data_IF_771625798094
#
_entry.id   IF_771625798094
#
_cell.length_a   1.000
_cell.length_b   1.000
_cell.length_c   1.000
_cell.angle_alpha   90.00
_cell.angle_beta   90.00
_cell.angle_gamma   90.00
#
_symmetry.space_group_name_H-M   'P 1'
#
loop_
_entity.id
_entity.type
_entity.pdbx_description
1 polymer ?
#
# COMPACT_ATOMS: atom_id res chain seq x y z
N UNK A 1 8.75 7.58 27.00
CA UNK A 1 9.38 6.44 26.36
C UNK A 1 10.14 5.73 26.84
N UNK A 2 9.86 4.59 27.60
CA UNK A 2 11.61 4.10 27.99
C UNK A 2 11.66 3.09 27.44
N UNK A 3 13.28 2.71 26.56
CA UNK A 3 13.81 2.06 26.58
C UNK A 3 13.63 0.35 25.98
N UNK A 4 12.62 0.18 26.69
CA UNK A 4 12.31 -1.53 26.67
C UNK A 4 11.11 -1.39 25.49
N UNK A 5 11.04 -0.96 24.38
CA UNK A 5 9.56 -1.24 23.11
C UNK A 5 10.19 -1.27 21.55
N UNK A 6 11.73 -0.94 21.74
CA UNK A 6 12.34 -1.26 20.21
C UNK A 6 13.10 -2.58 20.23
N UNK A 7 12.70 -3.11 19.18
CA UNK A 7 12.94 -4.28 18.54
C UNK A 7 14.07 -4.60 17.39
N UNK A 8 15.19 -5.82 18.35
CA UNK A 8 16.58 -5.54 17.40
C UNK A 8 15.89 -5.29 15.78
N UNK A 9 15.18 -6.31 15.06
CA UNK A 9 15.39 -6.09 13.88
C UNK A 9 14.78 -5.26 13.11
N UNK A 10 13.86 -4.26 13.73
CA UNK A 10 13.68 -2.73 13.16
C UNK A 10 14.71 -1.96 12.13
N UNK A 11 15.71 -1.77 12.35
CA UNK A 11 17.00 -1.04 11.36
C UNK A 11 17.06 -2.00 10.45
N UNK A 12 17.20 -3.12 10.06
CA UNK A 12 17.15 -4.38 9.42
C UNK A 12 16.30 -4.43 8.40
N UNK A 13 14.98 -4.09 8.99
CA UNK A 13 13.76 -3.62 8.03
C UNK A 13 13.36 -2.12 7.56
N UNK A 14 14.13 -1.17 7.92
CA UNK A 14 13.83 0.22 7.60
C UNK A 14 15.03 -0.13 5.87
N UNK A 15 16.10 -0.30 6.69
CA UNK A 15 17.39 -0.53 5.27
C UNK A 15 16.94 -1.70 4.34
N UNK A 16 16.44 -2.70 4.97
CA UNK A 16 15.97 -3.39 3.48
C UNK A 16 14.77 -3.01 2.56
N UNK A 17 13.88 -2.41 3.51
CA UNK A 17 13.01 -1.35 2.60
C UNK A 17 13.37 -0.42 1.84
N UNK A 18 14.60 0.21 2.64
CA UNK A 18 15.12 1.09 1.74
C UNK A 18 15.76 0.99 0.39
N UNK A 19 16.31 0.04 0.55
CA UNK A 19 17.38 -1.36 -0.66
C UNK A 19 15.92 -0.90 -2.01
N UNK A 20 15.25 -1.58 -1.56
CA UNK A 20 13.68 -1.96 -2.07
C UNK A 20 13.31 -0.42 -2.94
N UNK A 21 13.19 0.62 -1.88
CA UNK A 21 12.78 1.77 -2.47
C UNK A 21 13.55 2.13 -3.41
N UNK A 22 14.72 1.91 -3.36
CA UNK A 22 15.66 2.30 -4.45
C UNK A 22 15.87 1.65 -5.83
N UNK A 23 15.62 0.14 -5.31
CA UNK A 23 15.62 -0.41 -6.46
C UNK A 23 14.23 -0.44 -7.37
N UNK A 24 12.73 -0.33 -6.96
CA UNK A 24 11.77 0.10 -7.50
C UNK A 24 11.81 1.36 -8.56
N UNK A 25 12.25 1.87 -7.98
CA UNK A 25 12.17 3.29 -9.02
C UNK A 25 13.26 3.33 -10.62
N UNK A 26 14.68 2.82 -9.47
CA UNK A 26 15.72 2.62 -10.22
C UNK A 26 15.25 1.74 -11.74
N UNK A 27 14.46 0.12 -11.50
CA UNK A 27 14.05 -0.20 -11.96
C UNK A 27 12.60 -0.11 -13.08
N UNK A 28 12.33 0.78 -12.63
CA UNK A 28 10.64 1.48 -13.44
C UNK A 28 11.54 2.05 -14.17
N UNK A 29 12.43 3.15 -14.03
CA UNK A 29 13.76 4.19 -14.82
C UNK A 29 13.92 3.54 -15.95
N UNK A 30 14.51 2.21 -15.78
CA UNK A 30 15.15 1.58 -16.85
C UNK A 30 14.27 0.77 -17.60
N UNK A 31 13.27 0.52 -17.51
CA UNK A 31 11.77 -0.01 -18.30
C UNK A 31 11.68 1.04 -19.07
N UNK A 32 11.51 2.56 -18.41
CA UNK A 32 11.08 3.42 -19.64
C UNK A 32 12.10 3.57 -20.23
N UNK A 33 13.48 3.61 -19.99
CA UNK A 33 14.77 3.90 -20.90
C UNK A 33 14.08 2.98 -22.61
N UNK A 34 13.80 1.51 -21.91
CA UNK A 34 13.60 0.83 -22.79
C UNK A 34 12.51 0.33 -23.73
N UNK A 35 11.19 1.05 -23.24
CA UNK A 35 10.09 1.46 -23.57
C UNK A 35 10.70 2.82 -24.70
N UNK A 36 11.19 3.85 -24.52
CA UNK A 36 11.83 4.53 -25.54
C UNK A 36 12.61 4.16 -26.51
N UNK A 37 13.56 3.21 -26.07
CA UNK A 37 14.78 2.50 -27.27
C UNK A 37 14.11 1.78 -28.47
N UNK A 38 12.51 0.95 -27.74
CA UNK A 38 11.82 0.14 -28.92
C UNK A 38 10.26 1.37 -29.30
N UNK A 39 10.87 2.37 -29.46
CA UNK A 39 9.42 3.45 -29.85
C UNK A 39 7.82 3.26 -29.46
N UNK A 40 8.24 2.62 -28.01
CA UNK A 40 6.81 2.27 -27.41
C UNK A 40 6.61 3.64 -26.51
N UNK A 41 6.18 4.61 -27.53
CA UNK A 41 6.29 6.31 -26.64
C UNK A 41 5.37 6.00 -26.04
N UNK A 42 3.60 5.75 -26.11
CA UNK A 42 2.97 5.76 -24.95
C UNK A 42 3.00 4.84 -23.88
N UNK A 43 3.57 3.84 -23.97
CA UNK A 43 3.79 3.06 -22.79
C UNK A 43 4.71 3.99 -21.68
N UNK A 44 5.94 4.37 -22.63
CA UNK A 44 6.97 5.68 -22.08
C UNK A 44 6.34 7.19 -21.14
N UNK A 45 5.41 7.05 -22.02
CA UNK A 45 4.94 8.46 -21.57
C UNK A 45 4.31 8.41 -20.22
N UNK A 46 3.72 7.06 -20.27
CA UNK A 46 2.20 6.66 -19.21
C UNK A 46 3.10 6.13 -18.05
N UNK A 47 3.90 5.20 -18.46
CA UNK A 47 5.29 4.99 -17.06
C UNK A 47 5.91 6.61 -16.27
N UNK A 48 6.57 7.23 -17.19
CA UNK A 48 6.69 8.25 -16.79
C UNK A 48 5.93 8.82 -15.98
N UNK A 49 4.70 9.24 -15.84
CA UNK A 49 3.53 9.63 -15.42
C UNK A 49 3.53 9.36 -14.18
N UNK A 50 3.46 7.91 -13.89
CA UNK A 50 3.40 7.25 -12.65
C UNK A 50 4.85 7.28 -12.01
N UNK A 51 6.12 7.62 -12.26
CA UNK A 51 7.46 7.81 -11.53
C UNK A 51 7.03 9.18 -11.01
N UNK A 52 6.84 10.14 -11.61
CA UNK A 52 6.46 11.49 -11.38
C UNK A 52 5.64 11.79 -10.28
N UNK A 53 3.98 11.28 -10.75
CA UNK A 53 3.13 11.48 -10.00
C UNK A 53 3.20 11.13 -8.28
N UNK A 54 3.78 10.06 -7.54
CA UNK A 54 4.11 10.18 -6.27
C UNK A 54 4.80 11.80 -5.62
N UNK A 55 5.41 12.01 -6.09
CA UNK A 55 6.35 13.70 -6.05
C UNK A 55 5.24 14.62 -5.91
N UNK A 56 4.58 15.05 -6.75
CA UNK A 56 3.15 15.55 -7.45
C UNK A 56 2.01 15.17 -5.83
N UNK A 57 1.53 13.88 -5.06
CA UNK A 57 0.96 13.72 -4.39
C UNK A 57 2.27 14.57 -3.08
N UNK A 58 2.70 13.85 -2.84
CA UNK A 58 3.43 14.00 -1.82
C UNK A 58 3.52 15.46 -1.60
N UNK A 59 4.07 16.38 -2.66
CA UNK A 59 3.97 18.02 -2.02
C UNK A 59 2.76 18.76 -1.87
N UNK A 60 1.55 17.88 -2.41
CA UNK A 60 -0.06 18.59 -1.76
C UNK A 60 0.04 18.07 -0.65
N UNK A 61 0.19 16.58 -0.07
CA UNK A 61 0.40 16.40 1.38
C UNK A 61 1.12 17.41 2.23
N UNK A 62 2.38 17.59 2.19
CA UNK A 62 3.04 18.61 2.89
C UNK A 62 2.53 19.94 2.73
N UNK A 63 1.79 20.35 1.74
CA UNK A 63 1.21 21.58 1.63
C UNK A 63 0.40 21.85 2.34
N UNK A 64 -0.40 21.03 2.15
CA UNK A 64 -1.56 20.69 3.43
C UNK A 64 -1.69 20.60 4.60
N UNK A 65 -0.31 19.73 5.02
CA UNK A 65 -0.03 19.99 6.68
C UNK A 65 0.72 21.05 7.07
N UNK A 66 1.14 21.72 5.90
CA UNK A 66 2.21 23.29 6.43
C UNK A 66 0.96 24.21 6.79
N UNK A 67 -0.36 24.08 6.00
CA UNK A 67 -0.94 25.05 6.14
C UNK A 67 -2.21 24.69 6.79
N UNK A 68 -2.21 23.97 7.64
CA UNK A 68 -3.22 23.24 8.93
C UNK A 68 -2.24 23.95 10.07
N UNK A 69 -0.87 23.70 10.05
CA UNK A 69 0.34 24.04 11.34
C UNK A 69 0.50 25.24 11.67
N UNK A 70 -0.01 26.17 10.82
CA UNK A 70 0.40 27.42 10.91
C UNK A 70 0.58 28.46 12.47
N UNK A 71 -0.23 27.35 13.62
CA UNK A 71 -0.21 27.52 15.41
C UNK A 71 0.62 27.06 15.93
N UNK A 72 1.82 26.59 15.52
CA UNK A 72 3.23 25.90 15.78
C UNK A 72 4.37 26.67 15.45
N UNK A 73 5.04 27.21 16.21
CA UNK A 73 6.00 27.60 16.06
C UNK A 73 7.66 27.04 16.82
N UNK A 74 7.57 26.21 16.44
CA UNK A 74 9.35 25.19 16.69
C UNK A 74 9.93 24.17 15.65
N UNK A 75 9.44 23.77 14.73
CA UNK A 75 9.41 22.55 13.74
C UNK A 75 10.11 23.02 12.46
N UNK A 76 10.92 24.31 12.41
CA UNK A 76 11.80 24.99 11.26
C UNK A 76 13.05 23.77 10.47
N UNK A 77 13.20 22.92 11.39
CA UNK A 77 14.43 22.13 10.58
C UNK A 77 13.76 20.54 10.35
N UNK A 78 12.24 20.28 10.39
CA UNK A 78 12.28 18.80 9.44
C UNK A 78 11.19 19.01 8.45
N UNK A 79 10.24 20.57 8.46
CA UNK A 79 9.74 21.12 7.59
C UNK A 79 10.73 21.28 5.88
N UNK A 80 11.72 21.83 5.99
CA UNK A 80 12.89 22.49 4.84
C UNK A 80 13.34 20.86 4.24
N UNK A 81 13.38 20.08 5.07
CA UNK A 81 14.37 19.06 4.84
C UNK A 81 12.92 17.63 4.29
N UNK A 82 11.58 17.78 5.10
CA UNK A 82 10.80 17.45 4.09
C UNK A 82 10.60 17.61 2.84
N UNK A 83 10.29 18.59 2.71
CA UNK A 83 10.32 19.75 1.33
C UNK A 83 10.91 19.20 0.26
N UNK A 84 12.60 19.43 0.60
CA UNK A 84 13.62 19.02 -0.43
C UNK A 84 14.22 17.28 -0.65
N UNK A 85 13.37 16.66 0.31
CA UNK A 85 13.50 14.95 0.15
C UNK A 85 12.10 14.68 -0.61
N UNK A 86 10.88 15.13 -0.52
CA UNK A 86 9.75 14.80 -1.29
C UNK A 86 9.55 15.23 -2.60
N UNK A 87 10.40 15.58 -3.28
CA UNK A 87 10.15 16.25 -5.25
C UNK A 87 11.30 15.40 -5.93
N UNK A 88 11.41 13.79 -5.37
CA UNK A 88 12.04 12.98 -6.38
C UNK A 88 11.25 11.54 -5.92
N UNK A 89 11.16 10.64 -6.98
CA UNK A 89 10.67 9.15 -6.70
C UNK A 89 11.90 8.71 -5.90
N UNK A 90 12.68 8.73 -5.33
CA UNK A 90 13.18 7.99 -4.36
C UNK A 90 12.70 8.64 -2.60
N UNK A 91 11.96 9.42 -2.85
CA UNK A 91 11.31 9.94 -1.21
C UNK A 91 11.17 9.08 -0.21
N UNK A 92 10.36 7.60 -0.44
CA UNK A 92 10.20 6.80 0.26
C UNK A 92 11.49 6.15 0.90
N UNK A 93 12.40 5.74 -0.04
CA UNK A 93 13.76 5.38 0.05
C UNK A 93 14.79 6.42 0.87
N UNK A 94 14.66 7.38 0.73
CA UNK A 94 15.05 8.54 1.93
C UNK A 94 14.74 8.27 3.24
N UNK A 95 13.53 8.38 3.24
CA UNK A 95 12.58 8.48 4.58
C UNK A 95 13.07 7.05 5.52
N UNK A 96 13.29 5.90 4.79
CA UNK A 96 13.54 5.11 5.51
C UNK A 96 14.90 4.64 5.70
N UNK A 97 15.77 5.52 4.56
CA UNK A 97 17.21 5.50 5.53
C UNK A 97 17.25 6.56 6.49
N UNK A 98 16.86 7.85 6.64
CA UNK A 98 16.45 8.91 7.85
C UNK A 98 16.11 7.51 9.00
N UNK A 99 14.96 7.18 8.53
CA UNK A 99 14.33 6.08 9.93
C UNK A 99 15.85 5.51 10.07
N UNK A 100 16.18 4.67 9.45
CA UNK A 100 17.21 3.92 9.91
C UNK A 100 18.62 4.70 10.72
N UNK A 101 18.96 5.81 9.84
CA UNK A 101 20.57 6.21 10.95
C UNK A 101 19.82 7.13 12.00
N UNK A 102 18.63 7.23 11.95
CA UNK A 102 17.72 7.92 13.34
C UNK A 102 17.63 6.65 14.25
N UNK A 103 17.49 5.49 13.98
CA UNK A 103 17.35 4.17 14.38
C UNK A 103 18.85 3.96 15.58
N UNK A 104 20.16 4.00 14.20
CA UNK A 104 21.42 4.02 14.92
C UNK A 104 21.55 5.37 15.61
N UNK A 105 21.14 6.70 15.90
CA UNK A 105 21.91 7.48 16.74
C UNK A 105 21.00 7.15 17.79
N UNK A 106 19.58 6.80 18.29
CA UNK A 106 18.91 6.90 19.08
C UNK A 106 19.27 5.33 20.16
N UNK A 107 19.94 4.43 19.16
CA UNK A 107 20.21 3.04 20.06
C UNK A 107 21.46 4.09 20.38
N UNK A 108 22.54 5.37 20.18
CA UNK A 108 23.51 6.21 20.71
C UNK A 108 23.31 7.01 21.72
N UNK A 109 22.04 7.99 21.90
CA UNK A 109 22.01 8.96 22.73
C UNK A 109 20.32 8.45 23.34
N UNK A 110 20.49 8.57 24.79
CA UNK A 110 18.85 8.65 25.20
C UNK A 110 18.46 9.90 25.43
N UNK A 111 18.16 10.56 24.03
CA UNK A 111 17.48 11.64 24.62
C UNK A 111 16.06 11.56 23.52
N UNK A 112 14.82 11.85 24.05
CA UNK A 112 13.21 12.07 23.71
C UNK A 112 13.09 12.45 22.45
N UNK A 113 13.51 12.42 21.20
CA UNK A 113 12.92 13.48 20.10
C UNK A 113 11.97 12.60 19.19
N UNK A 114 10.66 13.17 18.74
CA UNK A 114 9.64 12.33 18.49
C UNK A 114 9.54 12.13 17.72
N UNK A 115 9.98 10.70 17.72
CA UNK A 115 9.70 9.44 16.64
C UNK A 115 8.67 9.50 15.91
N UNK A 116 7.81 9.58 16.38
CA UNK A 116 5.98 9.35 15.73
C UNK A 116 6.20 9.76 14.36
N UNK A 117 6.40 11.24 14.49
CA UNK A 117 6.35 11.68 13.13
C UNK A 117 6.90 11.68 12.10
N UNK A 118 8.25 11.47 12.58
CA UNK A 118 9.15 11.12 11.24
C UNK A 118 8.65 9.17 10.76
N UNK A 119 8.31 8.34 11.37
CA UNK A 119 7.61 7.08 11.47
C UNK A 119 6.10 7.61 10.52
N UNK A 120 5.69 7.87 11.29
CA UNK A 120 4.27 8.38 9.75
C UNK A 120 4.43 8.62 8.49
N UNK A 121 5.70 9.93 8.62
CA UNK A 121 6.18 10.51 7.36
C UNK A 121 7.06 9.05 6.74
N UNK A 122 7.35 8.08 7.35
CA UNK A 122 7.95 7.24 6.31
C UNK A 122 6.75 6.00 6.20
N UNK A 123 6.01 5.73 6.61
CA UNK A 123 4.87 4.65 6.56
C UNK A 123 3.90 5.64 5.23
N UNK A 124 3.55 7.14 5.21
CA UNK A 124 2.90 7.75 4.10
C UNK A 124 3.86 7.44 2.78
N UNK A 125 5.19 7.52 3.10
CA UNK A 125 5.65 8.17 1.84
C UNK A 125 5.95 6.81 1.18
N UNK A 126 6.06 5.97 2.17
CA UNK A 126 5.91 4.57 1.30
C UNK A 126 5.22 4.00 0.28
N UNK A 127 3.46 4.27 1.18
CA UNK A 127 2.09 4.27 0.67
C UNK A 127 1.75 5.17 -0.67
N UNK A 128 2.19 6.32 -0.39
CA UNK A 128 2.35 6.96 -1.68
C UNK A 128 2.98 6.42 -3.32
N UNK A 129 4.45 6.13 -2.87
CA UNK A 129 5.37 5.12 -3.82
C UNK A 129 4.60 3.94 -4.28
N UNK A 130 4.32 2.99 -3.35
CA UNK A 130 3.53 2.09 -3.79
C UNK A 130 2.30 2.11 -4.71
N UNK A 131 1.36 3.14 -3.84
CA UNK A 131 -0.19 2.89 -4.88
C UNK A 131 -0.08 3.76 -6.26
N UNK A 132 0.96 5.03 -6.03
CA UNK A 132 1.00 5.80 -7.43
C UNK A 132 2.07 5.62 -8.04
N UNK A 133 2.90 4.88 -8.04
CA UNK A 133 3.72 4.47 -8.62
C UNK A 133 3.67 3.29 -8.99
N UNK A 134 4.68 2.21 -7.90
CA UNK A 134 4.51 1.18 -8.01
C UNK A 134 3.75 0.08 -8.73
N UNK A 135 2.08 0.29 -8.30
CA UNK A 135 0.88 -0.55 -8.68
C UNK A 135 0.64 -0.29 -10.18
N UNK A 136 0.48 1.24 -10.82
CA UNK A 136 0.29 1.51 -12.26
C UNK A 136 1.61 0.74 -12.98
N UNK A 137 2.93 0.62 -12.46
CA UNK A 137 4.10 0.50 -13.33
C UNK A 137 3.81 -1.26 -12.97
N UNK A 138 3.41 -1.76 -12.25
CA UNK A 138 3.71 -3.21 -12.43
C UNK A 138 2.42 -3.58 -13.18
N UNK A 139 1.60 -2.69 -13.46
CA UNK A 139 0.35 -3.23 -14.35
C UNK A 139 0.82 -3.07 -15.62
N UNK A 140 1.75 -1.69 -16.28
CA UNK A 140 2.17 -1.09 -17.36
C UNK A 140 3.34 -2.76 -17.64
N UNK A 141 4.18 -3.25 -17.04
CA UNK A 141 4.80 -3.86 -17.64
C UNK A 141 4.46 -4.81 -17.77
N UNK A 142 3.44 -5.72 -16.87
CA UNK A 142 3.08 -6.37 -17.35
C UNK A 142 2.05 -6.98 -18.54
N UNK A 143 1.09 -5.72 -18.40
CA UNK A 143 0.99 -5.58 -19.86
C UNK A 143 1.36 -5.17 -20.84
N UNK A 144 2.72 -4.68 -21.27
CA UNK A 144 3.53 -4.29 -22.06
C UNK A 144 4.07 -6.00 -22.23
N UNK A 145 4.49 -7.04 -21.66
CA UNK A 145 4.48 -8.40 -21.72
C UNK A 145 3.61 -9.05 -22.31
N UNK A 146 2.47 -8.57 -21.89
CA UNK A 146 1.49 -9.22 -22.73
C UNK A 146 1.29 -9.14 -24.12
N UNK A 147 1.60 -7.79 -24.44
CA UNK A 147 0.95 -7.08 -26.15
C UNK A 147 2.53 -7.04 -26.82
N UNK A 148 3.59 -6.96 -26.30
CA UNK A 148 4.36 -6.66 -27.25
C UNK A 148 5.15 -7.91 -27.67
N UNK A 149 5.50 -7.81 -29.29
CA UNK A 149 5.99 -8.62 -30.07
C UNK A 149 7.52 -8.79 -30.25
N UNK A 150 8.12 -8.20 -28.58
CA UNK A 150 9.87 -7.97 -28.27
C UNK A 150 9.93 -9.00 -27.60
N UNK A 151 11.18 -9.64 -27.48
CA UNK A 151 11.52 -10.27 -25.83
C UNK A 151 11.38 -9.86 -24.65
N UNK A 152 10.85 -10.34 -23.69
CA UNK A 152 10.84 -9.97 -22.49
C UNK A 152 11.84 -9.80 -21.90
N UNK A 153 11.88 -8.12 -21.45
CA UNK A 153 13.81 -7.80 -21.07
C UNK A 153 14.11 -8.55 -19.66
N UNK A 154 15.11 -8.33 -19.58
CA UNK A 154 15.89 -8.88 -18.30
C UNK A 154 15.34 -7.88 -16.90
N UNK A 155 15.21 -6.58 -17.55
CA UNK A 155 15.02 -5.30 -16.64
C UNK A 155 13.71 -5.46 -16.37
N UNK A 156 12.67 -5.88 -16.95
CA UNK A 156 10.67 -6.39 -16.76
C UNK A 156 10.74 -7.47 -15.68
N UNK A 157 11.52 -8.11 -16.22
CA UNK A 157 11.87 -9.71 -15.61
C UNK A 157 12.61 -9.47 -14.07
N UNK A 158 13.42 -8.59 -13.93
CA UNK A 158 13.39 -8.00 -12.41
C UNK A 158 12.67 -6.94 -11.67
N UNK A 159 11.87 -5.89 -12.48
CA UNK A 159 11.03 -5.06 -11.83
C UNK A 159 9.70 -5.03 -11.82
N UNK A 160 9.38 -6.24 -11.68
CA UNK A 160 8.27 -6.93 -11.28
C UNK A 160 7.89 -7.65 -10.18
N UNK A 161 8.67 -8.30 -10.70
CA UNK A 161 8.94 -9.00 -8.34
C UNK A 161 9.14 -7.86 -7.55
N UNK A 162 9.79 -6.73 -8.08
CA UNK A 162 10.88 -5.78 -6.80
C UNK A 162 9.44 -4.68 -6.61
N UNK A 163 8.45 -4.43 -7.86
CA UNK A 163 7.44 -3.32 -7.75
C UNK A 163 6.34 -4.36 -6.74
N UNK A 164 6.05 -5.46 -7.16
CA UNK A 164 5.39 -6.38 -6.58
C UNK A 164 5.51 -6.30 -4.93
N UNK A 165 6.91 -6.73 -4.73
CA UNK A 165 7.36 -6.87 -3.22
C UNK A 165 7.29 -5.27 -1.78
N UNK A 166 7.54 -4.36 -3.30
CA UNK A 166 7.12 -2.95 -2.26
C UNK A 166 5.81 -2.60 -2.06
N UNK A 167 5.01 -2.88 -2.85
CA UNK A 167 3.64 -2.46 -3.07
C UNK A 167 3.01 -4.09 -1.94
N UNK A 168 3.31 -5.03 -1.84
CA UNK A 168 2.80 -6.00 -0.80
C UNK A 168 3.48 -5.33 0.39
N UNK A 169 4.63 -5.15 0.50
CA UNK A 169 5.03 -4.79 1.87
C UNK A 169 4.28 -3.36 2.41
N UNK A 170 3.96 -2.63 1.59
CA UNK A 170 3.26 -1.39 1.71
C UNK A 170 1.73 -1.65 2.25
N UNK A 171 1.18 -2.46 1.72
CA UNK A 171 0.03 -3.19 2.33
C UNK A 171 -0.04 -3.39 3.44
N UNK A 172 1.04 -4.52 3.86
CA UNK A 172 0.88 -5.10 5.05
C UNK A 172 1.27 -3.63 6.33
N UNK A 173 2.16 -2.74 6.16
CA UNK A 173 2.29 -1.29 6.78
C UNK A 173 1.11 -0.66 7.24
N UNK A 174 -0.09 -0.45 5.96
CA UNK A 174 -1.19 0.09 5.78
C UNK A 174 -1.89 -0.71 6.77
N UNK A 175 -1.89 -2.14 6.55
CA UNK A 175 -3.22 -2.78 7.35
C UNK A 175 -2.69 -2.87 8.91
N UNK A 176 -1.37 -2.47 9.47
CA UNK A 176 -0.80 -2.35 10.56
C UNK A 176 -1.15 -0.91 11.06
N UNK A 177 -1.18 0.11 10.49
CA UNK A 177 -1.53 1.58 10.91
C UNK A 177 -3.00 1.76 11.08
N UNK A 178 -3.79 0.79 10.12
CA UNK A 178 -5.61 0.60 10.45
C UNK A 178 -6.46 0.29 11.15
N UNK A 179 -5.73 -1.27 11.52
CA UNK A 179 -6.47 -1.80 12.69
C UNK A 179 -5.77 -1.82 13.90
N UNK A 180 -5.22 -1.06 14.29
CA UNK A 180 -4.14 -1.43 15.55
C UNK A 180 -3.38 0.04 15.76
N UNK A 181 -4.57 0.49 17.25
CA UNK A 181 -4.44 1.48 17.68
C UNK A 181 -2.83 1.77 18.38
N UNK A 182 -2.30 3.30 18.64
CA UNK A 182 -0.91 2.80 19.22
C UNK A 182 -0.57 2.48 20.42
N UNK A 183 -1.19 1.96 21.22
CA UNK A 183 -0.76 1.45 22.68
C UNK A 183 -0.05 0.19 22.51
N UNK A 184 -0.07 -0.88 21.96
CA UNK A 184 -0.30 -1.87 21.57
C UNK A 184 0.62 -2.77 21.19
N UNK A 185 2.18 -2.17 20.47
CA UNK A 185 3.48 -2.55 19.50
C UNK A 185 4.35 -3.54 19.98
N UNK A 186 3.89 -4.22 21.87
CA UNK A 186 5.03 -4.40 22.48
C UNK A 186 5.85 -5.70 22.00
N UNK A 187 5.02 -6.68 21.38
CA UNK A 187 5.44 -8.05 21.30
C UNK A 187 4.99 -8.85 19.63
N UNK A 188 3.47 -8.85 19.70
CA UNK A 188 2.99 -9.64 19.05
C UNK A 188 2.94 -9.15 17.21
N UNK A 189 4.00 -8.23 16.95
CA UNK A 189 4.02 -7.39 15.46
C UNK A 189 4.47 -8.23 14.56
N UNK A 190 5.56 -8.75 14.76
CA UNK A 190 6.53 -9.25 13.75
C UNK A 190 5.77 -10.75 13.30
N UNK A 191 5.31 -11.79 14.25
CA UNK A 191 4.18 -13.09 13.92
C UNK A 191 3.25 -12.81 12.95
N UNK A 192 2.35 -11.68 13.50
CA UNK A 192 1.57 -10.65 13.17
C UNK A 192 1.52 -10.59 11.23
N UNK A 193 2.94 -9.81 11.15
CA UNK A 193 3.02 -9.47 9.72
C UNK A 193 3.25 -10.60 8.70
N UNK A 194 3.85 -11.40 9.56
CA UNK A 194 4.37 -12.57 8.72
C UNK A 194 2.96 -13.36 8.28
N UNK A 195 2.01 -13.36 9.09
CA UNK A 195 0.93 -13.92 8.49
C UNK A 195 -0.09 -13.39 7.65
N UNK A 196 -0.11 -11.93 7.86
CA UNK A 196 -1.32 -10.96 7.01
C UNK A 196 -0.25 -11.01 6.12
N UNK A 197 1.26 -10.74 5.95
CA UNK A 197 1.60 -10.98 4.29
C UNK A 197 1.68 -12.26 3.44
N UNK A 198 1.49 -13.05 3.45
CA UNK A 198 0.95 -13.90 2.68
C UNK A 198 -0.39 -13.65 1.97
N UNK A 199 -1.49 -13.30 2.84
CA UNK A 199 -2.93 -13.20 2.74
C UNK A 199 -2.86 -11.85 1.57
N UNK A 200 -2.07 -11.02 1.78
CA UNK A 200 -1.91 -9.64 1.12
C UNK A 200 -1.06 -10.06 -0.56
N UNK A 201 0.32 -10.94 -0.47
CA UNK A 201 0.29 -11.32 -1.16
C UNK A 201 -1.02 -11.94 -2.50
N UNK A 202 -1.85 -12.87 -2.31
CA UNK A 202 -2.46 -13.43 -2.87
C UNK A 202 -3.34 -12.66 -2.93
N UNK A 203 -3.97 -11.81 -2.35
CA UNK A 203 -4.94 -10.38 -2.71
C UNK A 203 -4.98 -9.94 -3.92
N UNK A 204 -3.55 -9.52 -3.30
CA UNK A 204 -2.77 -8.09 -4.58
C UNK A 204 -2.19 -8.46 -5.51
N UNK A 205 -2.00 -9.79 -5.82
CA UNK A 205 -1.52 -10.75 -6.72
C UNK A 205 -3.15 -11.04 -7.66
N UNK A 206 -3.95 -11.38 -7.17
CA UNK A 206 -5.47 -11.83 -7.66
C UNK A 206 -5.77 -10.54 -8.57
N UNK A 207 -5.64 -9.63 -7.41
CA UNK A 207 -6.17 -8.11 -8.04
C UNK A 207 -5.29 -7.33 -8.84
N UNK A 208 -4.00 -7.59 -9.32
CA UNK A 208 -2.77 -6.62 -10.29
C UNK A 208 -2.99 -7.45 -11.39
N UNK A 209 -3.74 -9.11 -11.66
CA UNK A 209 -3.41 -9.83 -12.53
C UNK A 209 -5.22 -9.70 -13.10
N UNK A 210 -5.87 -9.24 -12.10
CA UNK A 210 -7.13 -9.27 -12.91
C UNK A 210 -7.77 -7.60 -13.53
N UNK A 211 -7.62 -6.99 -12.76
CA UNK A 211 -6.89 -5.40 -13.65
C UNK A 211 -6.16 -5.31 -15.00
N UNK A 212 -4.63 -6.19 -14.81
CA UNK A 212 -3.58 -5.95 -15.76
C UNK A 212 -4.86 -6.76 -17.10
N UNK A 213 -5.25 -8.32 -16.98
CA UNK A 213 -5.91 -8.66 -18.31
C UNK A 213 -6.90 -8.34 -18.35
N UNK A 214 -8.16 -7.76 -17.80
CA UNK A 214 -9.35 -6.84 -17.98
C UNK A 214 -8.45 -5.28 -19.24
N UNK A 215 -7.46 -4.41 -18.83
CA UNK A 215 -6.82 -3.88 -19.43
C UNK A 215 -6.61 -4.25 -20.85
N UNK A 216 -5.81 -5.67 -21.16
CA UNK A 216 -5.75 -6.43 -22.52
C UNK A 216 -6.78 -6.26 -23.06
N UNK A 217 -7.81 -6.41 -22.42
CA UNK A 217 -9.30 -6.56 -23.24
C UNK A 217 -9.72 -5.13 -23.52
N UNK A 218 -9.65 -4.38 -22.49
CA UNK A 218 -10.85 -3.23 -22.94
C UNK A 218 -10.02 -2.11 -22.80
N UNK A 219 -8.40 -1.89 -23.21
CA UNK A 219 -7.59 -1.06 -23.34
C UNK A 219 -7.61 0.38 -22.61
N UNK A 220 -7.64 1.26 -22.33
CA UNK A 220 -7.98 2.24 -21.98
C UNK A 220 -8.95 3.21 -21.35
N UNK A 221 -10.31 1.63 -21.40
CA UNK A 221 -11.27 2.12 -21.05
C UNK A 221 -11.48 1.82 -19.44
N UNK A 222 -10.49 0.75 -18.90
CA UNK A 222 -10.22 0.51 -17.88
C UNK A 222 -10.27 1.53 -16.91
N UNK A 223 -9.42 2.54 -17.29
CA UNK A 223 -9.52 4.28 -16.36
C UNK A 223 -10.92 4.60 -16.26
N UNK A 224 -11.69 4.70 -17.17
CA UNK A 224 -13.01 5.08 -17.08
C UNK A 224 -13.71 4.26 -15.81
N UNK A 225 -13.38 2.76 -15.53
CA UNK A 225 -14.78 2.02 -15.23
C UNK A 225 -13.80 1.76 -14.00
N UNK A 226 -12.68 2.07 -13.79
CA UNK A 226 -12.12 2.83 -12.38
C UNK A 226 -12.04 4.03 -11.45
N UNK A 227 -12.11 5.03 -12.34
CA UNK A 227 -12.80 6.67 -11.97
C UNK A 227 -14.10 6.69 -11.52
N UNK A 228 -14.72 5.61 -12.12
CA UNK A 228 -16.28 5.40 -11.78
C UNK A 228 -16.55 4.86 -10.78
N UNK A 229 -15.97 3.19 -10.78
CA UNK A 229 -15.80 2.92 -9.18
C UNK A 229 -15.54 4.21 -7.90
N UNK A 230 -14.62 4.28 -8.33
CA UNK A 230 -13.62 5.23 -7.18
C UNK A 230 -14.81 6.54 -6.54
N UNK A 231 -15.52 7.01 -7.62
CA UNK A 231 -16.57 7.90 -7.63
C UNK A 231 -17.50 7.29 -6.84
N UNK A 232 -18.28 6.41 -7.07
CA UNK A 232 -19.51 5.82 -6.45
C UNK A 232 -18.96 5.44 -5.25
N UNK A 233 -17.73 4.85 -4.62
CA UNK A 233 -17.08 4.71 -3.52
C UNK A 233 -17.09 5.75 -2.51
N UNK A 234 -16.79 6.68 -3.34
CA UNK A 234 -16.12 8.11 -2.79
C UNK A 234 -18.15 8.90 -2.41
N UNK A 235 -18.72 8.95 -3.28
CA UNK A 235 -20.09 9.12 -2.80
C UNK A 235 -20.51 8.24 -1.47
N UNK A 236 -20.77 7.37 -2.01
CA UNK A 236 -21.21 6.06 -0.89
C UNK A 236 -20.18 6.56 0.78
N UNK A 237 -19.10 7.13 0.83
CA UNK A 237 -18.68 7.18 1.90
C UNK A 237 -19.00 8.85 2.41
N UNK A 238 -19.19 9.73 1.53
CA UNK A 238 -19.55 10.95 1.88
C UNK A 238 -20.80 10.72 2.38
N UNK A 239 -21.85 9.94 1.80
CA UNK A 239 -23.04 10.10 2.56
C UNK A 239 -23.32 9.18 3.41
N UNK A 240 -22.73 7.95 4.26
CA UNK A 240 -21.95 7.48 5.12
C UNK A 240 -21.45 8.03 6.28
N UNK A 241 -20.78 8.74 5.97
CA UNK A 241 -19.81 9.75 6.76
C UNK A 241 -20.01 11.32 7.01
N UNK A 242 -21.28 11.56 6.74
CA UNK A 242 -21.17 12.95 6.62
C UNK A 242 -21.85 13.43 8.64
N UNK A 243 -20.52 13.62 9.53
CA UNK A 243 -21.05 14.04 10.68
C UNK A 243 -19.73 14.17 11.20
N UNK A 244 -19.22 15.41 11.17
CA UNK A 244 -17.63 15.98 12.17
C UNK A 244 -16.71 16.92 11.26
N UNK A 245 -16.84 17.75 12.31
CA UNK A 245 -15.22 18.66 11.54
C UNK A 245 -13.80 18.01 11.37
N UNK A 246 -13.89 18.29 10.42
CA UNK A 246 -12.35 17.41 9.49
C UNK A 246 -11.41 18.17 9.12
N UNK A 247 -10.47 18.43 9.77
CA UNK A 247 -8.77 19.27 9.37
C UNK A 247 -8.73 19.11 7.38
N UNK A 248 -8.59 19.88 7.46
CA UNK A 248 -8.32 19.60 5.75
C UNK A 248 -7.18 18.32 5.47
N UNK A 249 -6.31 18.32 6.53
CA UNK A 249 -5.02 17.16 6.21
C UNK A 249 -5.87 15.86 6.37
N UNK A 250 -7.35 15.71 7.12
CA UNK A 250 -7.78 14.12 6.78
C UNK A 250 -8.69 14.34 5.94
N UNK A 251 -8.92 15.41 5.37
CA UNK A 251 -9.96 15.09 4.17
C UNK A 251 -9.01 14.88 2.95
N UNK A 252 -7.76 15.51 2.86
CA UNK A 252 -6.88 14.94 1.87
C UNK A 252 -6.32 13.57 1.94
N UNK A 253 -6.03 13.23 3.18
CA UNK A 253 -5.41 11.83 3.50
C UNK A 253 -6.70 10.51 3.46
N UNK A 254 -7.94 11.31 3.27
CA UNK A 254 -9.38 10.30 3.06
C UNK A 254 -9.32 10.17 1.80
N UNK A 255 -9.00 11.77 0.58
CA UNK A 255 -9.58 11.32 -0.91
C UNK A 255 -8.36 10.33 -1.18
N UNK A 256 -7.30 10.57 -0.54
CA UNK A 256 -6.00 9.94 -1.13
C UNK A 256 -6.63 8.00 -0.68
N UNK A 257 -6.56 7.70 0.69
CA UNK A 257 -7.08 6.82 1.08
C UNK A 257 -8.47 5.85 0.52
N UNK A 258 -9.28 6.72 -0.23
CA UNK A 258 -10.70 6.54 -1.37
C UNK A 258 -10.22 6.18 -2.53
N UNK A 259 -9.01 6.80 -3.42
CA UNK A 259 -8.25 6.17 -4.10
C UNK A 259 -7.71 5.06 -4.09
N UNK A 260 -7.39 4.56 -3.01
CA UNK A 260 -6.64 3.08 -2.64
C UNK A 260 -8.21 1.79 -2.87
N UNK A 261 -9.11 2.54 -2.55
CA UNK A 261 -10.42 1.49 -2.96
C UNK A 261 -10.31 0.18 -4.12
N UNK A 262 -10.13 0.83 -5.02
CA UNK A 262 -9.87 -0.20 -6.45
C UNK A 262 -8.89 -0.83 -6.13
N UNK A 263 -7.97 -1.16 -5.13
CA UNK A 263 -6.42 -2.12 -5.08
C UNK A 263 -6.03 -2.94 -3.43
N UNK A 264 -7.46 -2.16 -2.53
CA UNK A 264 -7.91 -2.66 -1.49
C UNK A 264 -9.28 -2.33 -1.00
N UNK A 265 -10.49 -3.19 -1.23
CA UNK A 265 -11.33 -3.01 -0.53
C UNK A 265 -11.97 -2.41 0.69
N UNK A 266 -11.52 -3.19 1.56
CA UNK A 266 -11.51 -2.54 2.82
C UNK A 266 -11.11 -1.21 3.55
N UNK A 267 -10.36 -0.78 3.20
CA UNK A 267 -9.99 0.34 3.54
C UNK A 267 -11.73 1.64 3.92
N UNK A 268 -12.61 1.23 2.91
CA UNK A 268 -13.91 1.82 3.38
C UNK A 268 -14.44 1.74 4.58
N UNK A 269 -14.19 0.25 5.05
CA UNK A 269 -15.17 -0.30 6.28
C UNK A 269 -14.26 0.55 7.62
N UNK A 270 -13.56 1.32 7.56
CA UNK A 270 -12.25 1.76 8.62
C UNK A 270 -12.82 3.05 8.84
N UNK A 271 -13.63 3.87 8.38
CA UNK A 271 -15.05 5.00 8.91
C UNK A 271 -15.16 4.76 10.53
N UNK A 272 -14.86 5.78 11.35
CA UNK A 272 -14.56 5.24 13.02
C UNK A 272 -16.43 4.46 13.08
N UNK A 273 -17.07 5.39 12.57
CA UNK A 273 -18.48 4.73 12.79
C UNK A 273 -18.87 3.10 12.37
N UNK A 274 -17.60 2.79 11.92
CA UNK A 274 -17.83 1.04 11.00
C UNK A 274 -16.95 0.35 12.24
N UNK A 275 -15.63 0.96 12.64
CA UNK A 275 -14.46 0.37 13.19
C UNK A 275 -15.29 -0.47 14.08
N UNK A 276 -14.82 -2.30 13.66
CA UNK A 276 -15.65 -3.20 14.35
C UNK A 276 -16.68 -4.19 13.45
N UNK A 277 -17.22 -3.35 12.71
CA UNK A 277 -18.29 -4.06 11.77
C UNK A 277 -17.63 -5.64 11.07
N UNK A 278 -17.16 -6.59 11.96
CA UNK A 278 -17.15 -7.64 11.10
C UNK A 278 -18.22 -8.00 9.98
N UNK A 279 -19.45 -7.46 9.72
CA UNK A 279 -20.09 -7.82 8.48
C UNK A 279 -19.75 -7.18 7.44
N UNK A 280 -19.36 -5.66 7.52
CA UNK A 280 -19.22 -4.67 6.61
C UNK A 280 -17.57 -5.11 6.10
N UNK A 281 -16.43 -5.98 6.79
CA UNK A 281 -15.36 -6.20 6.43
C UNK A 281 -15.88 -7.75 4.98
N UNK A 282 -16.25 -8.60 5.92
CA UNK A 282 -16.86 -9.58 5.26
C UNK A 282 -17.50 -9.19 4.10
N UNK A 283 -18.60 -8.46 3.97
CA UNK A 283 -18.88 -8.00 2.55
C UNK A 283 -17.85 -7.41 1.46
N UNK A 284 -16.95 -6.66 2.20
CA UNK A 284 -15.97 -6.02 1.43
C UNK A 284 -15.21 -7.09 0.79
N UNK A 285 -14.82 -8.08 1.44
CA UNK A 285 -13.98 -9.13 0.80
C UNK A 285 -14.73 -10.05 -0.06
N UNK A 286 -16.00 -10.30 0.32
CA UNK A 286 -16.76 -11.20 -0.57
C UNK A 286 -16.86 -10.17 -2.25
N UNK A 287 -17.07 -9.30 -1.97
CA UNK A 287 -17.26 -8.31 -3.09
C UNK A 287 -15.78 -7.72 -4.24
N UNK A 288 -15.02 -7.86 -3.39
CA UNK A 288 -13.52 -7.81 -3.94
C UNK A 288 -12.76 -8.96 -4.71
N UNK A 289 -13.54 -10.24 -4.25
CA UNK A 289 -13.45 -11.25 -4.85
C UNK A 289 -14.66 -11.37 -6.00
N UNK A 290 -15.55 -10.87 -6.14
CA UNK A 290 -16.78 -10.73 -6.87
C UNK A 290 -16.17 -9.93 -7.99
N UNK A 291 -16.02 -8.64 -7.74
CA UNK A 291 -14.73 -7.94 -8.77
C UNK A 291 -13.93 -8.43 -9.59
N UNK A 292 -13.09 -9.44 -8.52
CA UNK A 292 -11.32 -10.31 -9.28
C UNK A 292 -11.96 -11.09 -10.65
N UNK A 293 -13.28 -11.71 -9.62
CA UNK A 293 -13.53 -12.80 -10.91
C UNK A 293 -14.41 -12.84 -12.04
N UNK A 294 -15.57 -11.19 -11.79
CA UNK A 294 -16.21 -10.81 -12.81
C UNK A 294 -14.81 -10.03 -13.90
N UNK A 295 -13.67 -9.42 -13.16
CA UNK A 295 -12.91 -8.63 -14.22
C UNK A 295 -11.98 -10.00 -15.58
N UNK A 296 -11.81 -11.06 -14.56
CA UNK A 296 -10.99 -11.78 -15.32
C UNK A 296 -11.89 -12.74 -16.27
N UNK A 297 -13.32 -13.06 -16.13
CA UNK A 297 -13.50 -13.98 -16.70
C UNK A 297 -14.43 -12.96 -17.95
N UNK A 298 -14.30 -11.74 -17.84
CA UNK A 298 -14.48 -10.93 -19.25
C UNK A 298 -13.42 -11.13 -20.02
N UNK A 299 -12.40 -11.14 -19.55
CA UNK A 299 -10.88 -11.41 -20.46
C UNK A 299 -11.10 -13.07 -20.45
N UNK A 300 -11.83 -13.80 -19.92
CA UNK A 300 -11.25 -15.04 -20.71
C UNK A 300 -12.49 -15.72 -21.84
N UNK A 301 -13.71 -14.82 -21.36
CA UNK A 301 -14.64 -14.85 -22.70
C UNK A 301 -14.57 -13.83 -23.78
N UNK A 302 -13.19 -13.09 -23.83
CA UNK A 302 -13.11 -12.48 -25.16
C UNK A 302 -12.27 -13.33 -26.11
N UNK A 303 -12.43 -12.42 -27.10
CA UNK A 303 -11.59 -13.00 -28.33
C UNK A 303 -10.04 -13.23 -28.26
N UNK A 304 -9.28 -12.45 -27.03
CA UNK A 304 -8.13 -12.34 -26.79
C UNK A 304 -8.07 -13.66 -25.62
N UNK A 305 -8.71 -14.31 -25.28
CA UNK A 305 -8.64 -15.65 -24.37
C UNK A 305 -7.77 -16.71 -25.22
N UNK A 306 -7.87 -16.74 -26.56
CA UNK A 306 -7.20 -17.72 -27.11
C UNK A 306 -5.49 -18.19 -27.30
N UNK A 307 -4.90 -17.68 -26.03
CA UNK A 307 -3.70 -17.75 -25.67
C UNK A 307 -3.48 -18.85 -24.81
N UNK A 308 -2.22 -19.40 -24.77
CA UNK A 308 -2.21 -20.97 -23.67
C UNK A 308 -1.87 -20.46 -22.23
N UNK A 309 -1.86 -19.12 -21.93
CA UNK A 309 -1.91 -18.47 -20.71
C UNK A 309 -3.37 -18.47 -20.41
N UNK A 310 -3.74 -18.08 -20.77
CA UNK A 310 -5.49 -17.66 -20.29
C UNK A 310 -5.97 -17.51 -19.20
N UNK A 311 -5.91 -19.60 -19.38
CA UNK A 311 -6.54 -20.78 -18.43
C UNK A 311 -5.94 -20.82 -17.07
N UNK A 312 -4.35 -20.97 -16.75
CA UNK A 312 -3.82 -20.55 -15.45
C UNK A 312 -3.60 -19.29 -15.07
N UNK A 313 -3.87 -18.58 -15.67
CA UNK A 313 -4.19 -16.84 -15.01
C UNK A 313 -5.41 -16.80 -14.65
N UNK A 314 -6.49 -17.41 -14.99
CA UNK A 314 -7.85 -17.30 -14.76
C UNK A 314 -8.07 -18.09 -13.09
N UNK A 315 -7.25 -19.82 -13.28
CA UNK A 315 -7.42 -20.28 -12.27
C UNK A 315 -6.76 -19.42 -10.98
N UNK A 316 -5.55 -18.44 -11.60
CA UNK A 316 -4.55 -18.00 -10.22
C UNK A 316 -5.42 -16.67 -9.96
N UNK A 317 -5.91 -16.21 -10.76
CA UNK A 317 -6.83 -14.87 -10.26
C UNK A 317 -7.98 -15.31 -9.62
N UNK A 318 -8.60 -16.82 -9.62
CA UNK A 318 -9.93 -16.98 -8.78
C UNK A 318 -9.46 -17.79 -7.87
N UNK A 319 -8.20 -18.87 -7.16
CA UNK A 319 -7.73 -19.09 -6.43
C UNK A 319 -7.28 -18.37 -5.48
N UNK A 320 -6.64 -17.38 -5.73
CA UNK A 320 -5.66 -16.38 -4.77
C UNK A 320 -6.56 -15.34 -4.36
N UNK A 321 -7.62 -15.16 -5.36
CA UNK A 321 -8.84 -13.86 -4.62
C UNK A 321 -9.18 -15.05 -4.03
N UNK A 322 -10.02 -16.43 -3.47
CA UNK A 322 -10.92 -16.90 -2.49
C UNK A 322 -9.67 -17.34 -0.96
N UNK A 323 -8.66 -17.87 -1.55
CA UNK A 323 -7.26 -18.32 -0.55
C UNK A 323 -6.94 -17.19 0.60
N UNK A 324 -6.70 -15.87 -0.62
CA UNK A 324 -6.48 -14.37 0.36
C UNK A 324 -7.46 -14.12 1.00
N UNK A 325 -8.81 -14.07 0.64
CA UNK A 325 -9.56 -13.70 1.41
C UNK A 325 -10.14 -14.69 2.58
N UNK A 326 -9.84 -15.63 2.56
CA UNK A 326 -10.24 -16.68 3.76
C UNK A 326 -9.30 -16.58 4.58
N UNK A 327 -8.01 -16.10 4.26
CA UNK A 327 -6.65 -16.55 4.95
C UNK A 327 -6.81 -15.06 6.40
N UNK A 328 -7.12 -13.74 5.28
CA UNK A 328 -7.85 -12.57 5.80
C UNK A 328 -8.05 -12.45 7.17
N UNK A 329 -9.44 -13.20 6.43
CA UNK A 329 -10.81 -13.22 7.40
C UNK A 329 -10.25 -14.19 8.84
N UNK A 330 -10.02 -15.12 8.27
CA UNK A 330 -9.32 -16.17 9.67
C UNK A 330 -8.23 -15.42 10.42
N UNK A 331 -7.37 -14.44 10.00
CA UNK A 331 -6.65 -13.91 10.65
C UNK A 331 -7.05 -13.26 11.34
N UNK A 332 -7.98 -12.25 10.69
CA UNK A 332 -9.01 -11.38 11.86
C UNK A 332 -9.62 -11.87 12.77
N UNK A 333 -10.29 -12.98 12.97
CA UNK A 333 -10.72 -13.71 13.64
C UNK A 333 -10.08 -14.14 14.86
N UNK A 334 -8.89 -14.59 14.01
CA UNK A 334 -7.92 -14.90 15.99
C UNK A 334 -7.36 -14.18 16.14
N UNK A 335 -7.18 -13.00 15.85
CA UNK A 335 -6.33 -11.75 16.10
C UNK A 335 -7.36 -11.13 16.97
N UNK A 336 -9.04 -10.66 16.65
CA UNK A 336 -9.64 -10.16 17.28
C UNK A 336 -10.27 -10.85 18.51
N UNK A 337 -10.17 -12.41 18.43
CA UNK A 337 -10.40 -13.26 19.58
C UNK A 337 -9.16 -13.01 20.78
N UNK A 338 -8.15 -13.21 20.18
CA UNK A 338 -6.71 -12.86 20.94
C UNK A 338 -7.53 -11.74 22.29
N UNK A 339 -7.84 -10.41 21.53
CA UNK A 339 -8.36 -8.90 22.48
C UNK A 339 -9.07 -9.47 23.35
N UNK A 340 -9.95 -10.76 23.10
CA UNK A 340 -11.15 -10.91 24.27
C UNK A 340 -10.77 -11.55 25.55
N UNK A 341 -9.75 -12.10 25.63
CA UNK A 341 -9.02 -12.93 26.37
C UNK A 341 -7.83 -11.68 27.25
N UNK A 342 -8.49 -11.55 28.67
CA UNK A 342 -7.33 -10.53 29.62
C UNK A 342 -6.63 -11.93 29.72
N UNK A 343 -5.24 -11.61 30.08
CA UNK A 343 -4.42 -11.94 30.49
C UNK A 343 -4.67 -11.93 32.49
N UNK A 344 -5.65 -12.57 32.77
CA UNK A 344 -6.27 -12.25 34.07
C UNK A 344 -4.67 -13.80 34.72
N UNK A 345 -3.47 -12.84 34.94
CA UNK A 345 -2.95 -13.58 35.92
C UNK A 345 -2.60 -12.19 36.66
N UNK A 346 -2.94 -11.55 37.42
CA UNK A 346 -3.00 -11.22 38.88
C UNK A 346 -3.06 -11.86 39.64
N UNK A 347 -2.36 -12.86 40.01
CA UNK A 347 -2.65 -13.77 41.12
C UNK A 347 -1.64 -12.85 42.44
N UNK A 348 -2.06 -11.95 43.23
CA UNK A 348 -1.98 -11.87 44.64
C UNK A 348 -1.76 -12.88 45.47
N UNK A 349 -0.51 -12.98 45.81
CA UNK A 349 -0.30 -14.09 46.64
C UNK A 349 -0.16 -13.00 47.90
N UNK A 350 -1.30 -12.69 48.90
CA UNK A 350 -1.15 -11.94 50.34
C UNK A 350 0.01 -12.18 51.25
N UNK A 351 0.55 -11.37 51.86
CA UNK A 351 1.55 -11.37 52.99
C UNK A 351 0.74 -12.48 53.89
N UNK A 352 1.80 -13.65 54.18
CA UNK A 352 1.95 -13.91 55.62
C UNK A 352 3.25 -14.20 56.15
#
# INVERSE_FOLDING_TARGET
MKVKDLKWYSPFLFLAGAILGFADPITDILTLVEFLRNDHWILFAVGLLFVILPCLAFAILVSVNDMGNKTRPEEEGCSVLCFACGFHPFTAAFARLLGFVFFLKKSSRVNEVDGEDLLRFIDLSVLFESVLESAPQFIIQLYAINTQEEPVQIVQMISLPVSFLSLNWAFVIIDQMLWFDEEEFCELTLRRKFFIFPAHFLLLSSRLFAVCYFTVTFKWWVIVVVLCHTFVIMIATFVSCSGGNRDDYDVALGIFTLGLHWLKADVFVLSENCKGNLRAVLCSNVLFVIENVAMILMFYYSQHSNSWFSLPVTVCVCSFSVLGSTMKIAGLYVFLRGRTRPICCGSEIEQQ
#
